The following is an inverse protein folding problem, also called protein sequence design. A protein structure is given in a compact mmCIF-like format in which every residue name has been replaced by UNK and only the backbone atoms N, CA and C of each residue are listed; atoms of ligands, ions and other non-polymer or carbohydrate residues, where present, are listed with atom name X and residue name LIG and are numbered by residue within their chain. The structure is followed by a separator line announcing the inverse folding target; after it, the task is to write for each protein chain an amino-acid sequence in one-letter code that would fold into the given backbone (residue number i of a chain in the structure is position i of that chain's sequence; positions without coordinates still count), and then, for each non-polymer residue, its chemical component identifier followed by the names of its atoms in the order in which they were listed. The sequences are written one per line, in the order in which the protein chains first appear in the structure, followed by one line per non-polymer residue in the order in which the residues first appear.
data_IF_495314474463
#
_entry.id   IF_495314474463
#
_cell.length_a   1.000
_cell.length_b   1.000
_cell.length_c   1.000
_cell.angle_alpha   90.00
_cell.angle_beta   90.00
_cell.angle_gamma   90.00
#
_symmetry.space_group_name_H-M   'P 1'
#
loop_
_entity.id
_entity.type
_entity.pdbx_description
1 polymer ?
#
# COMPACT_ATOMS: atom_id res chain seq x y z
N UNK A 1 17.22 -11.20 -22.50
CA UNK A 1 16.20 -11.89 -23.53
C UNK A 1 15.27 -13.00 -22.61
N UNK A 2 15.35 -13.61 -22.29
CA UNK A 2 14.85 -14.95 -21.26
C UNK A 2 14.03 -14.22 -20.53
N UNK A 3 14.58 -13.08 -19.45
CA UNK A 3 13.92 -12.60 -18.40
C UNK A 3 12.91 -11.77 -18.85
N UNK A 4 13.09 -10.95 -20.27
CA UNK A 4 12.03 -10.48 -20.72
C UNK A 4 10.39 -10.71 -21.80
N UNK A 5 10.70 -12.01 -21.77
CA UNK A 5 10.07 -13.06 -22.01
C UNK A 5 8.86 -13.59 -21.16
N UNK A 6 9.64 -13.47 -19.99
CA UNK A 6 9.12 -13.96 -18.56
C UNK A 6 8.37 -12.64 -18.19
N UNK A 7 8.72 -11.42 -18.37
CA UNK A 7 7.94 -10.08 -17.80
C UNK A 7 6.75 -10.17 -18.25
N UNK A 8 6.30 -10.20 -19.79
CA UNK A 8 5.88 -10.39 -20.37
C UNK A 8 4.58 -11.23 -20.29
N UNK A 9 4.81 -12.38 -19.88
CA UNK A 9 3.85 -13.34 -19.43
C UNK A 9 3.36 -12.99 -17.79
N UNK A 10 4.08 -12.56 -17.38
CA UNK A 10 3.59 -12.66 -15.33
C UNK A 10 2.88 -11.05 -15.34
N UNK A 11 3.32 -10.43 -16.12
CA UNK A 11 2.16 -9.01 -15.91
C UNK A 11 1.01 -8.93 -15.94
N UNK A 12 0.75 -9.74 -16.76
CA UNK A 12 -1.17 -10.11 -17.09
C UNK A 12 -1.12 -10.84 -15.83
N UNK A 13 -0.84 -11.91 -15.90
CA UNK A 13 -1.06 -12.97 -14.78
C UNK A 13 -1.49 -12.32 -13.20
N UNK A 14 -0.33 -10.98 -13.09
CA UNK A 14 -0.42 -11.08 -11.52
C UNK A 14 -1.52 -10.13 -11.68
N UNK A 15 -2.11 -8.97 -12.67
CA UNK A 15 -2.85 -8.54 -12.55
C UNK A 15 -4.46 -9.02 -12.76
N UNK A 16 -4.62 -10.23 -13.36
CA UNK A 16 -5.52 -11.28 -13.34
C UNK A 16 -5.72 -11.78 -11.35
N UNK A 17 -4.32 -11.97 -10.90
CA UNK A 17 -4.57 -12.61 -9.74
C UNK A 17 -5.13 -11.14 -8.90
N UNK A 18 -4.50 -9.89 -8.90
CA UNK A 18 -5.02 -9.14 -8.25
C UNK A 18 -6.36 -9.18 -8.30
N UNK A 19 -6.60 -8.91 -9.68
CA UNK A 19 -8.26 -8.79 -9.90
C UNK A 19 -9.13 -10.16 -8.66
N UNK A 20 -8.89 -11.27 -9.32
CA UNK A 20 -9.69 -12.07 -8.71
C UNK A 20 -9.58 -12.12 -6.71
N UNK A 21 -8.39 -12.03 -6.67
CA UNK A 21 -8.14 -11.66 -5.33
C UNK A 21 -8.67 -10.84 -4.38
N UNK A 22 -8.87 -9.43 -5.01
CA UNK A 22 -9.75 -8.41 -4.74
C UNK A 22 -11.41 -8.35 -4.79
N UNK A 23 -11.22 -9.21 -5.83
CA UNK A 23 -13.21 -9.40 -6.26
C UNK A 23 -13.51 -10.91 -4.88
N UNK A 24 -12.68 -11.73 -4.70
CA UNK A 24 -13.55 -12.64 -4.37
C UNK A 24 -13.24 -12.18 -2.59
N UNK A 25 -11.93 -11.80 -2.11
CA UNK A 25 -12.15 -10.85 -0.62
C UNK A 25 -13.32 -9.95 -0.44
N UNK A 26 -13.79 -8.91 -1.49
CA UNK A 26 -14.80 -8.27 -1.79
C UNK A 26 -15.92 -8.76 -1.54
N UNK A 27 -16.45 -9.77 -2.42
CA UNK A 27 -17.57 -10.38 -2.09
C UNK A 27 -17.94 -11.37 -1.23
N UNK A 28 -16.67 -11.70 -0.33
CA UNK A 28 -16.62 -12.10 0.94
C UNK A 28 -17.20 -11.03 2.13
N UNK A 29 -17.19 -9.68 2.16
CA UNK A 29 -17.21 -8.64 2.78
C UNK A 29 -18.93 -7.96 3.18
N UNK A 30 -19.26 -8.12 4.43
CA UNK A 30 -21.09 -7.51 4.81
C UNK A 30 -20.17 -6.11 4.65
N UNK A 31 -21.14 -5.51 3.61
CA UNK A 31 -20.77 -3.99 3.47
C UNK A 31 -21.67 -3.18 4.93
N UNK A 32 -22.58 -3.84 5.21
CA UNK A 32 -22.83 -3.18 6.72
C UNK A 32 -21.95 -3.06 7.82
N UNK A 33 -20.84 -4.27 7.90
CA UNK A 33 -20.18 -4.61 8.96
C UNK A 33 -18.82 -3.33 8.53
N UNK A 34 -18.76 -3.13 7.34
CA UNK A 34 -17.80 -1.42 7.40
C UNK A 34 -18.29 -0.06 7.78
N UNK A 35 -19.28 -0.15 7.86
CA UNK A 35 -19.82 1.29 8.35
C UNK A 35 -19.40 1.25 9.44
N UNK A 36 -20.29 0.01 10.19
CA UNK A 36 -19.54 0.66 12.12
C UNK A 36 -18.05 0.24 12.16
N UNK A 37 -17.35 -0.13 11.42
CA UNK A 37 -15.86 -0.29 11.48
C UNK A 37 -14.85 1.06 11.04
N UNK A 38 -15.75 2.12 10.76
CA UNK A 38 -15.38 3.31 10.10
C UNK A 38 -14.22 4.11 11.07
N UNK A 39 -14.48 4.38 12.42
CA UNK A 39 -13.99 4.80 13.39
C UNK A 39 -12.28 4.03 13.50
N UNK A 40 -12.77 2.67 13.61
CA UNK A 40 -11.53 1.86 13.83
C UNK A 40 -10.50 1.91 12.55
N UNK A 41 -11.18 2.14 11.36
CA UNK A 41 -10.12 1.87 10.13
C UNK A 41 -9.30 3.34 10.22
N UNK A 42 -10.16 4.23 10.39
CA UNK A 42 -9.19 5.91 10.36
C UNK A 42 -8.40 6.05 11.28
N UNK A 43 -8.86 5.34 12.26
CA UNK A 43 -7.62 5.25 13.62
C UNK A 43 -6.26 4.83 13.13
N UNK A 44 -6.60 3.43 12.55
CA UNK A 44 -5.36 2.61 12.20
C UNK A 44 -4.65 2.95 10.93
N UNK A 45 -5.76 4.10 9.77
CA UNK A 45 -4.68 4.99 8.82
C UNK A 45 -3.53 5.68 8.74
N UNK A 46 -4.28 6.46 10.35
CA UNK A 46 -3.88 8.01 10.75
C UNK A 46 -2.65 7.01 11.50
N UNK A 47 -2.63 5.90 11.88
CA UNK A 47 -1.38 5.57 12.88
C UNK A 47 0.00 4.86 11.99
N UNK A 48 -0.51 4.63 10.89
CA UNK A 48 0.26 3.91 9.61
C UNK A 48 0.45 5.21 8.94
N UNK A 49 0.06 5.58 8.88
CA UNK A 49 0.47 7.09 7.72
C UNK A 49 1.63 7.71 8.51
N UNK A 50 1.36 8.23 9.73
CA UNK A 50 2.12 8.04 10.77
C UNK A 50 3.50 8.03 10.59
N UNK A 51 3.24 6.57 11.28
CA UNK A 51 4.70 5.73 11.63
C UNK A 51 5.47 5.74 9.87
N UNK A 52 4.70 5.41 8.42
CA UNK A 52 5.06 6.10 7.24
C UNK A 52 5.87 6.71 7.06
N UNK A 53 5.61 7.70 7.51
CA UNK A 53 6.20 9.69 7.77
C UNK A 53 7.04 9.65 8.52
N UNK A 54 6.47 8.76 9.90
CA UNK A 54 7.79 9.01 10.68
C UNK A 54 8.95 8.25 10.42
N UNK A 55 8.93 7.14 9.86
CA UNK A 55 10.21 6.23 9.61
C UNK A 55 10.86 6.54 8.47
N UNK A 56 9.92 7.43 7.03
CA UNK A 56 10.45 7.75 5.70
C UNK A 56 11.51 8.98 6.19
N UNK A 57 10.84 9.92 7.08
CA UNK A 57 11.88 11.13 7.44
C UNK A 57 12.82 10.49 8.11
N UNK A 58 12.82 9.72 9.54
CA UNK A 58 13.81 9.29 10.19
C UNK A 58 14.97 9.05 9.04
N UNK A 59 14.53 8.21 8.17
CA UNK A 59 15.58 7.54 6.88
C UNK A 59 16.29 8.54 6.10
N UNK A 60 15.57 9.74 5.83
CA UNK A 60 15.72 10.35 4.89
C UNK A 60 16.71 11.70 5.81
N UNK A 61 16.24 11.89 7.17
CA UNK A 61 16.93 12.91 8.14
C UNK A 61 18.50 11.99 8.24
N UNK A 62 18.83 10.83 8.43
CA UNK A 62 20.01 10.04 8.41
C UNK A 62 20.96 10.13 6.90
N UNK A 63 20.46 10.32 6.16
CA UNK A 63 20.78 9.85 4.26
C UNK A 63 21.03 11.91 4.35
N UNK A 64 20.78 13.29 5.13
CA UNK A 64 21.53 14.29 4.93
C UNK A 64 20.20 15.20 4.09
N UNK A 65 19.21 14.19 3.78
CA UNK A 65 18.22 15.16 2.22
C UNK A 65 17.46 16.18 3.06
N UNK A 66 17.35 17.33 2.28
CA UNK A 66 16.45 18.43 2.99
C UNK A 66 15.39 18.19 3.33
N UNK A 67 14.80 19.37 4.20
CA UNK A 67 13.59 19.08 4.93
C UNK A 67 12.24 19.01 4.02
N UNK A 68 12.42 19.05 2.59
CA UNK A 68 11.11 19.46 1.54
C UNK A 68 11.37 17.78 1.32
N UNK A 69 12.75 17.13 1.06
CA UNK A 69 12.57 15.69 0.81
C UNK A 69 12.20 14.86 1.63
N UNK A 70 12.53 15.29 2.71
CA UNK A 70 12.02 14.14 3.78
C UNK A 70 10.26 13.98 4.08
N UNK A 71 9.29 14.93 4.01
CA UNK A 71 8.18 14.83 3.64
C UNK A 71 7.63 13.96 2.34
N UNK A 72 8.60 13.52 1.47
CA UNK A 72 8.35 12.81 0.12
C UNK A 72 8.95 11.02 -0.18
N UNK A 73 9.46 11.00 1.34
CA UNK A 73 10.19 9.54 1.28
C UNK A 73 9.14 9.00 2.04
N UNK A 74 8.14 9.43 2.92
CA UNK A 74 7.21 8.53 3.53
C UNK A 74 5.79 8.55 2.73
#
# INVERSE_FOLDING_TARGET
ETADRARMVLTPLRDLFATIFFLGIGLSVDPGKLVSMLPVALALAAVTAATKVATGMFAARREGVARRGQLRAG
#
